data_IF_601911530662
#
_entry.id   IF_601911530662
#
_cell.length_a   1.000
_cell.length_b   1.000
_cell.length_c   1.000
_cell.angle_alpha   90.00
_cell.angle_beta   90.00
_cell.angle_gamma   90.00
#
_symmetry.space_group_name_H-M   'P 1'
#
loop_
_entity.id
_entity.type
_entity.pdbx_description
1 polymer ?
#
# COMPACT_ATOMS: atom_id res chain seq x y z
N UNK A 1 -2.92 13.68 50.08
CA UNK A 1 -1.19 13.61 49.53
C UNK A 1 -0.82 14.97 49.94
N UNK A 2 -0.16 15.52 50.23
CA UNK A 2 0.04 17.56 49.82
C UNK A 2 1.05 17.74 48.53
N UNK A 3 0.79 18.10 47.56
CA UNK A 3 1.68 18.48 46.34
C UNK A 3 3.28 18.23 46.39
N UNK A 4 4.04 18.59 47.78
CA UNK A 4 5.18 17.93 47.55
C UNK A 4 5.63 16.37 47.82
N UNK A 5 4.81 16.34 48.61
CA UNK A 5 5.03 14.67 48.19
C UNK A 5 4.08 13.49 46.81
N UNK A 6 3.34 14.31 46.68
CA UNK A 6 2.82 13.91 45.14
C UNK A 6 3.89 13.56 44.19
N UNK A 7 4.99 15.32 44.01
CA UNK A 7 5.99 15.77 42.87
C UNK A 7 7.18 14.46 43.47
N UNK A 8 7.61 14.37 44.46
CA UNK A 8 8.43 13.25 44.64
C UNK A 8 7.86 11.70 44.11
N UNK A 9 6.51 10.99 44.44
CA UNK A 9 5.84 10.10 44.34
C UNK A 9 6.22 9.82 42.56
N UNK A 10 5.40 11.16 41.48
CA UNK A 10 5.49 11.32 40.30
C UNK A 10 7.02 11.25 39.84
N UNK A 11 8.17 11.67 40.42
CA UNK A 11 9.12 11.65 40.07
C UNK A 11 9.98 10.44 40.10
N UNK A 12 9.88 9.68 41.18
CA UNK A 12 10.00 8.13 41.61
C UNK A 12 9.40 7.35 40.63
N UNK A 13 8.29 7.50 40.30
CA UNK A 13 7.33 6.48 39.74
C UNK A 13 7.96 6.24 38.16
N UNK A 14 8.23 7.63 37.67
CA UNK A 14 8.87 7.82 36.27
C UNK A 14 10.83 7.78 36.12
N UNK A 15 10.97 7.06 37.28
CA UNK A 15 12.64 6.94 37.62
C UNK A 15 13.22 7.55 37.40
N UNK A 16 12.68 9.27 37.63
CA UNK A 16 13.95 10.73 37.37
C UNK A 16 14.95 11.08 38.67
N UNK A 17 16.23 11.47 38.33
CA UNK A 17 16.89 11.98 39.64
C UNK A 17 15.81 13.37 39.53
N UNK A 18 16.33 13.63 40.79
CA UNK A 18 15.87 15.49 41.28
C UNK A 18 16.61 16.23 39.75
N UNK A 19 18.03 15.92 40.16
CA UNK A 19 18.64 16.72 38.67
C UNK A 19 17.41 16.73 37.66
N UNK A 20 17.68 15.41 36.94
CA UNK A 20 16.75 15.04 35.51
C UNK A 20 16.03 15.65 35.86
N UNK A 21 14.52 15.71 36.73
CA UNK A 21 13.63 16.46 36.64
C UNK A 21 13.38 18.01 36.72
N UNK A 22 14.81 18.52 37.08
CA UNK A 22 15.17 19.95 37.33
C UNK A 22 15.35 20.11 35.63
N UNK A 23 16.30 19.56 34.82
CA UNK A 23 16.66 19.50 33.81
C UNK A 23 15.05 19.91 32.70
N UNK A 24 14.16 18.35 32.93
CA UNK A 24 13.29 18.83 31.90
C UNK A 24 12.36 20.05 32.32
N UNK A 25 12.21 20.38 33.32
CA UNK A 25 11.37 21.75 33.91
C UNK A 25 11.69 23.02 33.28
N UNK A 26 13.54 22.73 33.41
CA UNK A 26 13.88 23.71 33.09
C UNK A 26 14.23 24.88 34.36
N UNK A 27 14.87 24.29 35.59
CA UNK A 27 14.75 24.96 36.99
C UNK A 27 16.12 24.02 37.67
N UNK A 28 17.06 24.87 38.54
CA UNK A 28 18.15 23.77 39.32
C UNK A 28 17.44 22.70 40.23
N UNK A 29 17.87 22.17 40.26
CA UNK A 29 18.10 21.12 41.26
C UNK A 29 17.46 21.46 42.42
N UNK A 30 18.12 22.72 42.71
CA UNK A 30 17.85 23.24 44.56
C UNK A 30 16.02 23.65 44.48
N UNK A 31 15.76 23.76 43.71
CA UNK A 31 14.15 24.60 43.01
C UNK A 31 13.34 23.39 43.60
N UNK A 32 13.77 21.96 42.74
CA UNK A 32 13.43 20.91 43.11
C UNK A 32 13.05 20.14 44.27
N UNK A 33 14.24 20.24 44.92
CA UNK A 33 14.65 19.80 46.14
C UNK A 33 13.62 20.52 47.25
N UNK A 34 13.37 22.10 46.59
CA UNK A 34 12.64 22.76 47.96
C UNK A 34 11.04 22.64 47.71
N UNK A 35 10.65 22.10 46.37
CA UNK A 35 9.17 21.79 46.07
C UNK A 35 9.10 20.70 46.77
N UNK A 36 9.75 19.49 47.02
CA UNK A 36 9.37 18.19 46.89
C UNK A 36 9.76 17.92 48.95
N UNK A 37 10.46 19.35 49.78
CA UNK A 37 10.10 19.90 50.99
C UNK A 37 9.17 20.19 51.47
N UNK A 38 8.29 20.63 50.17
CA UNK A 38 7.26 21.22 50.73
C UNK A 38 7.77 22.89 51.21
N UNK A 39 8.92 23.74 51.03
CA UNK A 39 9.08 24.75 51.66
C UNK A 39 9.29 26.09 50.46
N UNK A 40 8.80 25.89 49.19
CA UNK A 40 8.34 26.72 47.95
C UNK A 40 7.22 26.16 47.06
N UNK A 41 6.60 26.57 46.31
CA UNK A 41 6.04 25.90 45.28
C UNK A 41 6.54 26.30 43.95
N UNK A 42 5.97 26.03 42.95
CA UNK A 42 6.49 26.15 42.04
C UNK A 42 5.69 26.83 41.05
N UNK A 43 6.00 27.98 40.13
CA UNK A 43 5.31 28.80 39.69
C UNK A 43 4.15 28.07 38.52
N UNK A 44 2.92 28.57 37.65
CA UNK A 44 1.88 28.20 36.96
C UNK A 44 2.55 27.38 35.60
N UNK A 45 3.74 28.34 34.84
CA UNK A 45 4.26 27.83 34.02
C UNK A 45 5.23 26.39 34.73
N UNK A 46 6.08 26.27 35.46
CA UNK A 46 6.30 24.97 35.84
C UNK A 46 5.61 23.73 36.45
N UNK A 47 4.22 24.40 36.60
CA UNK A 47 3.20 23.22 37.02
C UNK A 47 2.83 22.57 35.63
N UNK A 48 2.62 23.36 34.75
CA UNK A 48 1.90 22.66 33.71
C UNK A 48 3.57 22.37 32.45
N UNK A 49 4.10 22.97 33.08
CA UNK A 49 5.58 22.02 32.42
C UNK A 49 5.75 20.51 32.97
N UNK A 50 5.72 20.34 34.58
CA UNK A 50 5.58 19.07 35.39
C UNK A 50 4.23 18.36 34.69
N UNK A 51 3.16 18.92 34.85
CA UNK A 51 1.56 17.98 34.21
C UNK A 51 2.26 17.42 32.56
N UNK A 52 3.26 18.04 31.97
CA UNK A 52 3.37 17.52 30.55
C UNK A 52 4.46 16.56 30.73
N UNK A 53 5.07 16.65 31.58
CA UNK A 53 6.35 15.84 32.33
C UNK A 53 5.77 14.19 32.51
N UNK A 54 4.97 14.38 33.35
CA UNK A 54 4.64 13.09 34.27
C UNK A 54 3.04 12.62 33.70
N UNK A 55 2.75 13.45 32.42
CA UNK A 55 1.44 13.11 32.13
C UNK A 55 0.31 12.98 32.23
N UNK A 56 -0.11 13.97 33.76
CA UNK A 56 -1.11 14.12 34.19
C UNK A 56 -1.92 15.33 34.07
N UNK A 57 -3.05 15.65 34.81
CA UNK A 57 -3.37 16.83 34.90
C UNK A 57 -3.26 17.28 35.84
N UNK A 58 -3.28 19.07 36.11
CA UNK A 58 -2.85 20.27 37.09
C UNK A 58 -3.66 19.82 38.17
N UNK A 59 -4.68 19.76 37.98
CA UNK A 59 -5.63 19.02 39.24
C UNK A 59 -5.03 17.71 39.97
N UNK A 60 -4.95 17.16 39.02
CA UNK A 60 -4.19 15.36 39.74
C UNK A 60 -2.87 15.86 40.05
N UNK A 61 -2.01 16.95 40.02
CA UNK A 61 -0.83 17.29 40.73
C UNK A 61 -1.16 18.15 42.02
N UNK A 62 -2.02 18.91 41.82
CA UNK A 62 -2.48 20.26 43.19
C UNK A 62 -3.51 19.04 43.63
N UNK A 63 -4.42 18.10 43.98
CA UNK A 63 -5.37 18.02 44.74
C UNK A 63 -4.87 17.34 46.15
N UNK A 64 -5.08 17.79 47.55
CA UNK A 64 -5.40 17.66 48.79
C UNK A 64 -5.91 16.61 49.28
N UNK A 65 -7.28 15.83 48.54
CA UNK A 65 -7.24 14.46 48.68
C UNK A 65 -8.82 14.89 49.05
N UNK A 66 -9.79 14.22 48.38
CA UNK A 66 -10.49 12.78 48.72
C UNK A 66 -11.46 12.20 47.54
N UNK A 67 -10.72 10.97 46.83
CA UNK A 67 -11.88 9.97 46.12
C UNK A 67 -10.59 9.17 45.21
N UNK A 68 -10.04 8.15 45.28
CA UNK A 68 -9.60 7.39 44.01
C UNK A 68 -8.37 6.92 44.95
N UNK A 69 -8.38 5.80 45.32
CA UNK A 69 -7.04 4.26 45.38
C UNK A 69 -6.38 4.93 44.12
N UNK A 70 -5.22 4.46 44.08
CA UNK A 70 -3.82 4.66 44.15
C UNK A 70 -4.20 3.45 42.63
N UNK A 71 -4.30 3.67 41.33
CA UNK A 71 -4.46 3.07 40.20
C UNK A 71 -3.22 2.72 39.87
N UNK A 72 -3.36 1.75 40.24
CA UNK A 72 -2.24 0.60 39.51
C UNK A 72 -2.30 0.84 38.44
N UNK A 73 -1.61 1.00 37.47
CA UNK A 73 -0.99 0.69 36.00
C UNK A 73 -2.85 0.53 35.36
N UNK A 74 -3.67 1.14 35.04
CA UNK A 74 -4.59 0.66 34.47
C UNK A 74 -4.05 1.11 32.92
N UNK A 75 -3.97 0.31 32.07
CA UNK A 75 -4.03 -0.18 30.70
C UNK A 75 -5.35 0.41 30.36
N UNK A 76 -5.84 1.09 29.71
CA UNK A 76 -7.21 2.04 29.52
C UNK A 76 -7.99 1.36 29.16
N UNK A 77 -8.87 0.66 30.55
CA UNK A 77 -9.80 -0.53 30.02
C UNK A 77 -11.02 0.78 29.49
N UNK A 78 -10.96 0.95 28.26
CA UNK A 78 -12.22 1.41 27.56
C UNK A 78 -13.41 1.00 29.04
N UNK A 79 -14.09 2.51 29.56
CA UNK A 79 -15.29 2.50 30.63
C UNK A 79 -16.33 2.61 29.81
N UNK A 80 -16.95 1.00 29.07
CA UNK A 80 -17.63 0.96 28.28
C UNK A 80 -18.95 1.49 28.52
N UNK A 81 -19.47 1.57 30.19
CA UNK A 81 -19.94 2.18 30.61
C UNK A 81 -20.33 3.47 30.24
N UNK A 82 -19.48 4.17 30.77
CA UNK A 82 -19.69 5.80 30.27
C UNK A 82 -19.94 6.20 28.97
N UNK A 83 -19.32 5.21 28.02
CA UNK A 83 -19.90 5.17 26.67
C UNK A 83 -21.05 4.80 26.22
N UNK A 84 -21.75 4.04 26.97
CA UNK A 84 -23.42 3.61 27.15
C UNK A 84 -24.20 4.58 27.71
N UNK A 85 -23.98 5.24 28.52
CA UNK A 85 -24.27 6.33 29.17
C UNK A 85 -24.30 7.24 28.23
N UNK A 86 -23.00 7.80 27.47
CA UNK A 86 -23.36 9.11 26.62
C UNK A 86 -24.23 8.72 25.40
N UNK A 87 -24.00 7.13 24.81
CA UNK A 87 -25.05 7.21 23.95
C UNK A 87 -26.46 7.43 24.51
N UNK A 88 -26.71 6.50 25.77
CA UNK A 88 -28.14 6.82 26.12
C UNK A 88 -28.70 7.85 26.30
N UNK A 89 -27.99 8.92 26.57
CA UNK A 89 -28.06 10.13 26.66
C UNK A 89 -28.47 10.40 25.39
N UNK A 90 -27.63 10.28 24.53
CA UNK A 90 -28.17 10.74 22.74
C UNK A 90 -29.26 10.49 22.53
N UNK A 91 -29.49 9.09 22.48
CA UNK A 91 -30.74 8.48 22.16
C UNK A 91 -31.80 9.34 22.87
N UNK A 92 -31.52 9.99 24.50
CA UNK A 92 -32.40 10.27 24.67
C UNK A 92 -32.71 11.85 23.96
N UNK A 93 -31.39 12.60 24.02
CA UNK A 93 -31.53 13.97 23.24
C UNK A 93 -32.67 14.03 21.82
N UNK A 94 -31.77 12.82 21.21
CA UNK A 94 -32.86 12.23 20.05
C UNK A 94 -34.29 12.48 20.06
N UNK A 95 -34.53 11.59 21.05
CA UNK A 95 -36.30 11.14 21.23
C UNK A 95 -37.01 13.12 21.58
N UNK A 96 -36.24 13.53 22.85
CA UNK A 96 -36.45 14.45 23.23
C UNK A 96 -36.67 15.46 21.94
N UNK A 97 -36.07 16.15 21.24
CA UNK A 97 -35.77 16.69 19.67
C UNK A 97 -37.34 16.21 19.02
N UNK A 98 -37.49 14.68 18.73
CA UNK A 98 -38.50 14.64 17.55
C UNK A 98 -39.79 14.98 18.27
N UNK A 99 -39.70 14.55 19.49
CA UNK A 99 -41.78 15.12 20.39
C UNK A 99 -41.14 16.39 20.09
N UNK A 100 -40.46 17.71 20.71
CA UNK A 100 -40.60 19.04 20.41
C UNK A 100 -40.60 19.65 18.93
N UNK A 101 -40.48 18.77 18.06
CA UNK A 101 -40.16 18.99 16.41
C UNK A 101 -42.06 19.51 15.73
N UNK A 102 -41.99 20.14 15.05
CA UNK A 102 -43.49 20.03 14.66
C UNK A 102 -43.38 19.23 13.38
N UNK A 103 -44.82 18.56 12.84
CA UNK A 103 -44.88 17.70 11.83
C UNK A 103 -43.97 18.33 10.54
N UNK A 104 -43.88 19.64 10.41
CA UNK A 104 -42.98 20.29 8.74
C UNK A 104 -41.94 20.17 9.09
N UNK A 105 -41.10 20.02 10.35
CA UNK A 105 -39.84 19.97 10.48
C UNK A 105 -39.48 18.31 10.79
N UNK A 106 -40.35 17.58 10.72
CA UNK A 106 -39.90 15.95 10.69
C UNK A 106 -39.58 15.80 9.19
N UNK A 107 -40.55 16.71 8.15
CA UNK A 107 -40.92 16.29 6.95
C UNK A 107 -39.26 16.82 6.23
N UNK A 108 -39.45 17.93 6.91
CA UNK A 108 -37.81 19.12 6.14
C UNK A 108 -36.43 18.02 6.83
N UNK A 109 -36.36 17.64 8.05
CA UNK A 109 -35.34 16.87 8.69
C UNK A 109 -35.02 15.65 7.95
N UNK A 110 -36.28 15.12 7.32
CA UNK A 110 -36.33 13.49 6.81
C UNK A 110 -35.31 14.13 4.90
N UNK A 111 -35.82 15.00 4.96
CA UNK A 111 -35.06 15.34 3.22
C UNK A 111 -33.81 15.94 3.85
N UNK A 112 -33.91 17.03 4.50
CA UNK A 112 -32.51 17.18 4.50
C UNK A 112 -31.07 15.76 4.77
N UNK A 113 -31.74 15.04 5.53
CA UNK A 113 -30.75 13.79 5.68
C UNK A 113 -30.89 12.72 4.67
N UNK A 114 -31.61 12.61 4.08
CA UNK A 114 -31.91 11.94 2.62
C UNK A 114 -30.98 12.67 1.92
N UNK A 115 -30.83 13.69 1.42
CA UNK A 115 -30.40 14.84 0.89
C UNK A 115 -28.28 14.61 1.01
N UNK A 116 -27.96 14.94 2.49
CA UNK A 116 -26.70 14.23 2.84
C UNK A 116 -26.30 12.88 2.55
N UNK A 117 -27.26 11.90 2.90
CA UNK A 117 -26.87 10.90 2.61
C UNK A 117 -26.43 10.45 0.90
N UNK A 118 -27.70 11.15 0.32
CA UNK A 118 -27.07 10.71 -1.56
C UNK A 118 -26.07 11.94 -1.77
N UNK A 119 -25.70 13.32 -1.31
CA UNK A 119 -24.35 13.55 -1.62
C UNK A 119 -23.14 12.43 -0.97
N UNK A 120 -22.84 12.12 0.09
CA UNK A 120 -22.12 10.94 0.25
C UNK A 120 -22.15 10.21 -0.21
N UNK A 121 -22.89 9.47 -0.72
CA UNK A 121 -22.89 7.94 -1.94
C UNK A 121 -22.61 8.92 -2.71
N UNK A 122 -23.07 9.89 -4.15
CA UNK A 122 -22.15 10.63 -5.30
C UNK A 122 -20.87 10.47 -4.91
N UNK A 123 -20.52 11.11 -3.74
CA UNK A 123 -18.73 11.32 -3.47
C UNK A 123 -17.77 10.49 -3.75
N UNK A 124 -19.02 9.36 -3.06
CA UNK A 124 -17.77 7.87 -2.94
C UNK A 124 -17.72 7.32 -4.01
N UNK A 125 -19.31 7.15 -4.76
CA UNK A 125 -19.03 6.98 -5.86
C UNK A 125 -17.93 7.13 -6.97
N UNK A 126 -18.31 8.88 -7.01
CA UNK A 126 -16.97 9.18 -8.00
C UNK A 126 -15.28 9.08 -7.59
N UNK A 127 -15.85 9.64 -6.11
CA UNK A 127 -14.02 8.41 -5.62
C UNK A 127 -13.53 7.55 -6.30
N UNK A 128 -14.32 6.09 -6.25
CA UNK A 128 -14.15 4.87 -6.10
C UNK A 128 -13.56 4.51 -7.74
N UNK A 129 -14.38 5.32 -8.64
CA UNK A 129 -14.43 5.77 -10.13
C UNK A 129 -12.33 6.20 -10.14
N UNK A 130 -12.15 7.58 -9.82
CA UNK A 130 -11.14 8.14 -9.91
C UNK A 130 -10.12 7.55 -9.46
N UNK A 131 -10.39 6.27 -8.39
CA UNK A 131 -9.06 5.58 -7.74
C UNK A 131 -9.10 4.43 -8.93
N UNK A 132 -10.09 3.76 -9.27
CA UNK A 132 -9.73 2.68 -10.17
C UNK A 132 -9.35 2.74 -11.25
N UNK A 133 -9.78 4.43 -11.83
CA UNK A 133 -8.57 4.95 -12.78
C UNK A 133 -6.75 4.99 -12.65
N UNK A 134 -7.06 5.36 -11.40
CA UNK A 134 -5.53 5.52 -11.32
C UNK A 134 -4.69 3.91 -10.71
N UNK A 135 -5.70 3.59 -10.11
CA UNK A 135 -5.20 2.02 -10.02
C UNK A 135 -4.91 1.15 -11.06
N UNK A 136 -5.52 1.58 -12.14
CA UNK A 136 -5.18 0.47 -13.67
C UNK A 136 -4.38 1.35 -14.00
N UNK A 137 -4.10 2.79 -13.96
CA UNK A 137 -2.50 2.85 -15.17
C UNK A 137 -1.27 2.40 -14.20
N UNK A 138 -1.51 2.37 -12.74
CA UNK A 138 -0.06 2.23 -12.11
C UNK A 138 0.04 0.74 -12.13
N UNK A 139 -1.23 -0.44 -12.11
CA UNK A 139 -0.57 -1.99 -12.24
C UNK A 139 -0.94 -2.33 -13.95
N UNK A 140 -1.07 -1.62 -14.52
CA UNK A 140 -1.49 -2.00 -16.24
C UNK A 140 -0.33 -3.37 -16.61
N UNK A 141 1.07 -3.15 -16.17
CA UNK A 141 2.13 -4.30 -16.07
C UNK A 141 1.70 -5.60 -15.47
N UNK A 142 1.19 -5.32 -14.94
CA UNK A 142 0.85 -6.83 -13.89
C UNK A 142 0.21 -7.94 -14.43
N UNK A 143 0.37 -8.99 -14.14
CA UNK A 143 -0.88 -10.21 -14.87
C UNK A 143 -2.10 -10.15 -14.80
N UNK A 144 -2.70 -9.90 -15.75
CA UNK A 144 -4.24 -10.07 -15.47
C UNK A 144 -4.68 -10.89 -14.37
N UNK A 145 -4.86 -12.04 -13.63
CA UNK A 145 -5.56 -12.55 -12.72
C UNK A 145 -4.88 -11.92 -11.11
N UNK A 146 -3.66 -11.58 -10.98
CA UNK A 146 -2.87 -10.77 -10.25
C UNK A 146 -3.76 -9.07 -9.60
N UNK A 147 -3.67 -8.36 -11.02
CA UNK A 147 -4.15 -7.32 -11.35
C UNK A 147 -5.37 -7.33 -10.68
N UNK A 148 -6.37 -8.11 -11.04
CA UNK A 148 -7.80 -8.23 -10.68
C UNK A 148 -7.86 -8.62 -9.23
N UNK A 149 -7.06 -9.22 -8.43
CA UNK A 149 -7.39 -8.96 -6.75
C UNK A 149 -7.23 -8.31 -6.14
N UNK A 150 -5.81 -7.44 -6.87
CA UNK A 150 -5.28 -5.99 -6.17
C UNK A 150 -6.27 -5.35 -6.33
N UNK A 151 -6.90 -5.12 -7.48
CA UNK A 151 -7.91 -4.18 -7.26
C UNK A 151 -9.03 -4.32 -6.54
N UNK A 152 -9.26 -5.85 -6.34
CA UNK A 152 -11.04 -5.97 -5.47
C UNK A 152 -10.15 -5.24 -4.18
N UNK A 153 -9.14 -5.83 -3.45
CA UNK A 153 -8.94 -5.37 -2.44
C UNK A 153 -8.15 -3.92 -1.73
N UNK A 154 -8.24 -3.12 -3.25
CA UNK A 154 -8.33 -2.01 -2.76
C UNK A 154 -9.87 -1.21 -2.73
N UNK A 155 -10.36 -1.66 -3.69
CA UNK A 155 -12.10 -1.55 -3.75
C UNK A 155 -12.92 -1.56 -2.27
N UNK A 156 -12.35 -3.15 -1.77
CA UNK A 156 -13.23 -3.12 -0.16
C UNK A 156 -12.35 -2.28 0.97
N UNK A 157 -11.58 -1.99 0.73
CA UNK A 157 -11.04 -0.91 1.89
C UNK A 157 -10.83 0.61 1.84
N UNK A 158 -11.31 0.87 0.08
CA UNK A 158 -11.51 2.32 -0.06
C UNK A 158 -13.19 2.43 0.16
N UNK A 159 -13.66 1.65 -0.27
CA UNK A 159 -15.53 1.37 0.85
C UNK A 159 -15.07 1.37 1.79
N UNK A 160 -14.91 0.25 2.78
CA UNK A 160 -15.30 0.45 4.55
C UNK A 160 -14.77 1.79 5.14
N UNK A 161 -13.42 2.87 4.25
CA UNK A 161 -12.97 3.69 4.61
C UNK A 161 -13.70 4.73 4.16
N UNK A 162 -14.50 4.99 3.31
CA UNK A 162 -15.50 6.07 2.41
C UNK A 162 -16.85 5.78 3.35
N UNK A 163 -17.19 4.55 3.87
CA UNK A 163 -18.07 4.48 4.52
C UNK A 163 -17.86 4.96 5.85
N UNK A 164 -17.08 4.67 6.64
CA UNK A 164 -16.84 5.16 7.91
C UNK A 164 -16.76 6.71 8.04
N UNK A 165 -15.86 7.57 7.38
CA UNK A 165 -16.44 8.43 6.63
C UNK A 165 -17.73 9.23 6.95
N UNK A 166 -18.48 8.63 5.83
CA UNK A 166 -19.74 9.02 5.47
C UNK A 166 -20.67 9.11 6.98
N UNK A 167 -20.24 7.99 7.86
CA UNK A 167 -21.22 7.85 8.72
C UNK A 167 -20.50 8.74 9.96
N UNK A 168 -19.56 9.58 9.90
CA UNK A 168 -19.32 10.61 11.06
C UNK A 168 -19.11 11.79 10.25
N UNK A 169 -18.95 11.71 9.43
CA UNK A 169 -19.63 13.65 8.14
C UNK A 169 -21.09 13.53 8.51
N UNK A 170 -21.92 12.71 8.28
CA UNK A 170 -23.25 12.56 8.47
C UNK A 170 -24.16 12.62 10.28
N UNK A 171 -22.87 11.69 11.14
CA UNK A 171 -23.44 12.04 12.69
C UNK A 171 -23.19 13.49 12.96
N UNK A 172 -22.17 14.09 12.27
CA UNK A 172 -21.66 15.62 12.96
C UNK A 172 -22.40 16.32 12.36
N UNK A 173 -23.04 16.31 11.52
CA UNK A 173 -23.72 17.32 10.32
C UNK A 173 -25.24 17.21 11.16
N UNK A 174 -26.10 15.92 11.42
CA UNK A 174 -26.85 15.71 12.32
C UNK A 174 -26.65 16.14 13.56
N UNK A 175 -25.83 16.03 14.49
CA UNK A 175 -25.65 16.86 15.71
C UNK A 175 -25.58 18.48 15.45
N UNK A 176 -25.10 19.34 14.61
CA UNK A 176 -24.73 20.73 14.46
C UNK A 176 -26.02 20.96 14.19
N UNK A 177 -26.87 20.92 13.25
CA UNK A 177 -27.99 21.51 12.48
C UNK A 177 -29.28 20.80 13.20
N UNK A 178 -29.29 19.87 14.04
CA UNK A 178 -31.06 19.22 14.98
C UNK A 178 -30.14 19.29 16.05
N UNK A 179 -28.97 18.23 16.63
CA UNK A 179 -29.03 18.18 17.99
C UNK A 179 -28.97 18.98 19.21
N UNK A 180 -28.14 19.77 18.32
CA UNK A 180 -27.65 20.78 19.10
C UNK A 180 -28.68 21.69 19.24
N UNK A 181 -29.26 22.28 18.45
CA UNK A 181 -29.98 23.02 18.27
C UNK A 181 -31.62 23.13 19.24
N UNK A 182 -32.07 21.75 19.16
CA UNK A 182 -33.08 21.83 19.89
C UNK A 182 -32.97 21.56 21.29
N UNK A 183 -31.07 21.46 21.65
CA UNK A 183 -30.93 21.05 23.09
C UNK A 183 -30.95 22.57 23.91
N UNK A 184 -30.51 23.66 22.60
CA UNK A 184 -30.57 24.99 23.06
C UNK A 184 -31.96 25.47 23.31
N UNK A 185 -32.95 25.37 23.09
CA UNK A 185 -34.09 25.56 22.79
C UNK A 185 -34.87 25.20 23.79
N UNK A 186 -34.65 24.27 24.52
CA UNK A 186 -35.23 23.53 25.56
C UNK A 186 -34.31 24.11 27.03
N UNK A 187 -33.30 25.33 27.28
CA UNK A 187 -33.25 25.83 28.60
C UNK A 187 -34.37 26.34 29.19
N UNK A 188 -34.55 25.68 30.45
CA UNK A 188 -35.89 26.17 31.44
C UNK A 188 -35.71 27.72 32.00
N UNK A 189 -34.51 28.03 31.55
CA UNK A 189 -34.47 29.77 31.83
C UNK A 189 -34.70 30.47 30.64
N UNK A 190 -34.98 30.27 29.39
CA UNK A 190 -35.72 30.93 28.70
C UNK A 190 -37.02 30.93 28.26
N UNK A 191 -38.34 32.03 28.73
CA UNK A 191 -39.17 32.08 28.91
C UNK A 191 -39.93 32.03 27.67
N UNK A 192 -39.57 32.44 26.39
CA UNK A 192 -39.85 32.54 25.37
C UNK A 192 -39.84 31.70 24.20
N UNK A 193 -40.86 31.24 23.74
CA UNK A 193 -40.78 30.26 22.58
C UNK A 193 -40.82 31.28 21.12
N UNK A 194 -39.70 31.13 20.46
CA UNK A 194 -39.71 32.50 19.07
C UNK A 194 -39.61 31.14 18.27
N UNK A 195 -40.67 30.27 18.04
CA UNK A 195 -40.30 30.10 16.18
C UNK A 195 -39.91 30.99 15.53
N UNK A 196 -38.73 30.50 14.56
CA UNK A 196 -38.51 31.15 13.14
C UNK A 196 -39.52 31.19 11.91
N UNK A 197 -40.46 32.11 12.06
CA UNK A 197 -41.19 32.27 10.81
C UNK A 197 -40.24 32.67 9.97
N UNK A 198 -40.01 32.21 8.69
CA UNK A 198 -39.78 32.64 7.57
C UNK A 198 -39.57 34.60 7.52
N UNK A 199 -38.42 35.34 7.09
CA UNK A 199 -38.77 36.71 6.85
C UNK A 199 -39.50 36.84 5.46
N UNK A 200 -40.78 37.56 6.02
CA UNK A 200 -41.48 38.57 5.43
C UNK A 200 -41.46 40.07 6.31
N UNK A 201 -41.41 40.73 5.52
CA UNK A 201 -41.30 42.28 5.62
C UNK A 201 -42.06 42.89 7.06
N UNK A 202 -41.35 43.45 8.05
CA UNK A 202 -41.46 44.97 8.35
C UNK A 202 -40.73 45.33 9.58
N UNK A 203 -39.95 46.41 10.11
CA UNK A 203 -40.24 47.26 11.25
C UNK A 203 -38.92 46.77 11.51
N UNK A 204 -37.52 48.21 11.45
CA UNK A 204 -36.52 48.10 12.44
C UNK A 204 -36.41 47.79 13.97
N UNK A 205 -36.05 46.40 14.18
CA UNK A 205 -35.25 46.66 15.12
C UNK A 205 -33.66 45.61 14.74
N UNK A 206 -32.19 46.56 14.83
CA UNK A 206 -31.19 45.40 14.63
C UNK A 206 -31.19 45.21 16.11
N UNK A 207 -31.49 44.21 16.47
CA UNK A 207 -31.38 42.86 17.96
C UNK A 207 -29.58 42.57 17.49
N UNK A 208 -28.94 43.03 17.80
CA UNK A 208 -27.40 42.43 18.04
C UNK A 208 -27.61 40.64 18.37
N UNK A 209 -27.59 39.81 17.66
CA UNK A 209 -27.46 38.57 18.25
C UNK A 209 -26.39 38.21 18.79
N UNK A 210 -26.05 38.26 20.20
CA UNK A 210 -25.47 37.96 21.17
C UNK A 210 -25.57 36.08 21.04
N UNK A 211 -25.13 35.30 19.69
CA UNK A 211 -24.57 34.13 20.06
C UNK A 211 -23.57 33.80 21.39
N UNK A 212 -23.86 33.75 22.39
CA UNK A 212 -23.43 33.15 23.08
C UNK A 212 -22.89 31.42 22.85
N UNK A 213 -21.94 30.97 21.53
CA UNK A 213 -21.84 30.05 22.07
C UNK A 213 -21.01 29.80 23.13
N UNK A 214 -21.31 28.63 23.79
CA UNK A 214 -20.90 28.41 24.98
C UNK A 214 -19.90 27.42 24.04
N UNK A 215 -18.30 27.35 24.18
CA UNK A 215 -17.81 26.55 23.55
C UNK A 215 -17.14 25.39 24.36
N UNK A 216 -18.23 25.19 25.61
CA UNK A 216 -17.93 24.09 26.34
C UNK A 216 -19.22 23.11 26.46
N UNK A 217 -19.53 22.80 25.52
CA UNK A 217 -19.98 21.72 25.00
C UNK A 217 -18.64 20.77 24.31
N UNK A 218 -17.64 20.19 25.53
CA UNK A 218 -16.88 19.44 24.89
C UNK A 218 -17.32 18.20 24.21
N UNK A 219 -16.87 17.83 22.94
CA UNK A 219 -17.14 16.60 22.20
C UNK A 219 -17.88 15.67 22.62
N UNK A 220 -18.98 14.96 22.50
CA UNK A 220 -19.45 13.97 23.61
C UNK A 220 -18.50 12.74 23.43
N UNK A 221 -18.10 11.83 24.54
CA UNK A 221 -17.33 11.06 24.53
C UNK A 221 -17.66 9.99 23.69
N UNK A 222 -18.94 9.63 23.11
CA UNK A 222 -19.41 8.64 22.06
C UNK A 222 -18.76 9.35 21.02
N UNK A 223 -18.72 10.68 20.35
CA UNK A 223 -18.21 11.19 19.00
C UNK A 223 -16.31 10.71 19.07
N UNK A 224 -15.95 11.17 20.66
CA UNK A 224 -14.21 10.72 20.62
C UNK A 224 -14.26 9.10 20.48
N UNK A 225 -14.92 8.07 21.19
CA UNK A 225 -14.70 6.60 20.75
C UNK A 225 -14.99 6.72 19.55
N UNK A 226 -15.85 6.67 18.84
CA UNK A 226 -16.09 7.05 16.79
C UNK A 226 -14.70 7.47 16.41
N UNK A 227 -14.14 8.60 16.90
CA UNK A 227 -12.75 8.61 16.45
C UNK A 227 -11.50 8.07 16.43
N UNK A 228 -11.37 7.04 17.77
CA UNK A 228 -10.60 6.26 18.09
C UNK A 228 -10.93 4.81 17.18
N UNK A 229 -12.25 4.38 16.99
CA UNK A 229 -12.36 3.34 15.93
C UNK A 229 -11.97 3.84 15.00
N UNK A 230 -11.88 5.37 14.37
CA UNK A 230 -11.59 5.18 13.32
C UNK A 230 -10.36 5.27 12.79
N UNK A 231 -9.35 5.93 13.95
CA UNK A 231 -7.79 5.79 13.96
C UNK A 231 -7.69 4.45 14.13
N UNK A 232 -8.28 3.72 14.50
CA UNK A 232 -7.74 1.67 14.62
C UNK A 232 -8.27 1.46 13.60
N UNK A 233 -9.46 1.70 12.99
CA UNK A 233 -9.47 1.07 11.33
C UNK A 233 -9.13 1.70 10.61
N UNK A 234 -8.30 2.60 10.69
CA UNK A 234 -6.81 3.83 9.69
C UNK A 234 -5.81 3.13 9.93
N UNK A 235 -5.66 2.69 10.62
CA UNK A 235 -4.18 2.14 11.69
C UNK A 235 -4.15 0.84 11.02
N UNK A 236 -5.67 -0.31 11.12
CA UNK A 236 -5.48 -1.14 10.77
C UNK A 236 -5.10 -1.86 8.91
N UNK A 237 -5.96 -0.81 8.44
CA UNK A 237 -5.94 -0.79 7.46
C UNK A 237 -4.66 -0.16 6.43
N UNK A 238 -3.58 0.71 7.38
CA UNK A 238 -1.94 0.80 6.93
C UNK A 238 -1.38 -0.12 6.97
N UNK A 239 -1.86 -1.58 8.23
CA UNK A 239 -0.89 -2.65 7.89
C UNK A 239 -1.30 -3.34 7.18
N UNK A 240 -2.57 -3.55 6.60
CA UNK A 240 -2.62 -4.50 5.30
C UNK A 240 -1.85 -3.82 3.90
N UNK A 241 -2.07 -2.25 3.84
CA UNK A 241 -1.12 -1.57 2.58
C UNK A 241 -0.31 -1.84 2.57
N UNK A 242 0.99 -1.92 4.29
CA UNK A 242 2.17 -1.99 4.26
C UNK A 242 2.90 -3.53 3.44
N UNK A 243 2.05 -4.45 3.65
CA UNK A 243 2.35 -5.89 3.54
C UNK A 243 2.79 -6.01 1.75
N UNK A 244 2.02 -5.59 1.16
CA UNK A 244 2.95 -5.87 -0.15
C UNK A 244 3.71 -4.70 -0.33
N UNK A 245 4.38 -3.90 0.37
CA UNK A 245 5.16 -2.76 0.37
C UNK A 245 6.68 -3.76 1.06
N UNK A 246 6.29 -4.43 2.18
CA UNK A 246 7.35 -5.43 2.86
C UNK A 246 7.93 -6.26 1.90
N UNK A 247 6.70 -6.97 1.38
CA UNK A 247 7.02 -7.93 -0.21
C UNK A 247 7.96 -7.22 -0.97
N UNK A 248 7.93 -6.28 -1.59
CA UNK A 248 8.54 -5.51 -2.40
C UNK A 248 10.19 -5.51 -1.84
N UNK A 249 10.15 -4.45 -0.74
CA UNK A 249 11.67 -4.69 -0.02
C UNK A 249 12.28 -5.96 -0.26
N UNK A 250 11.72 -7.04 0.54
CA UNK A 250 12.29 -8.26 0.48
C UNK A 250 12.76 -8.97 -1.23
N UNK A 251 12.31 -8.30 -2.04
CA UNK A 251 12.17 -8.76 -3.19
C UNK A 251 13.44 -7.69 -3.91
N UNK A 252 13.60 -6.73 -3.31
CA UNK A 252 14.68 -5.43 -4.17
C UNK A 252 15.80 -6.01 -3.30
N UNK A 253 15.50 -6.65 -1.64
CA UNK A 253 17.15 -7.26 -1.40
C UNK A 253 17.81 -8.38 -1.62
N UNK A 254 16.37 -9.01 -1.71
CA UNK A 254 17.12 -10.18 -2.93
C UNK A 254 17.61 -9.99 -4.39
N UNK A 255 17.25 -9.16 -5.26
CA UNK A 255 17.67 -9.01 -6.29
C UNK A 255 18.50 -8.59 -6.23
N UNK A 256 18.89 -7.52 -5.34
CA UNK A 256 20.45 -6.97 -5.02
C UNK A 256 21.60 -7.98 -4.32
N UNK A 257 21.20 -9.07 -4.01
CA UNK A 257 22.01 -9.97 -3.15
C UNK A 257 22.12 -10.90 -4.79
N UNK A 258 21.33 -11.11 -5.59
CA UNK A 258 21.22 -12.09 -6.68
C UNK A 258 22.35 -11.24 -7.71
N UNK A 259 22.19 -9.74 -7.47
CA UNK A 259 23.27 -9.09 -8.90
C UNK A 259 24.49 -9.11 -8.27
N UNK A 260 24.91 -9.13 -6.59
CA UNK A 260 26.42 -9.14 -6.08
C UNK A 260 26.83 -9.95 -6.74
N UNK A 261 26.31 -11.24 -6.69
CA UNK A 261 26.67 -13.02 -7.06
C UNK A 261 27.18 -12.73 -8.74
N UNK A 262 26.50 -11.94 -9.41
CA UNK A 262 26.86 -11.79 -10.61
C UNK A 262 27.78 -10.93 -10.83
N UNK A 263 28.78 -10.35 -10.29
CA UNK A 263 29.25 -9.31 -10.58
C UNK A 263 30.25 -9.60 -11.40
N UNK A 264 30.97 -11.12 -11.22
CA UNK A 264 32.21 -11.70 -11.50
C UNK A 264 31.80 -11.73 -13.10
N UNK A 265 30.66 -11.61 -13.49
CA UNK A 265 30.31 -11.70 -15.05
C UNK A 265 30.07 -10.65 -16.15
N UNK A 266 29.71 -9.97 -15.21
CA UNK A 266 29.66 -8.12 -16.14
C UNK A 266 29.70 -7.21 -15.08
N UNK A 267 30.47 -5.96 -15.35
CA UNK A 267 30.14 -4.54 -14.39
C UNK A 267 28.66 -4.40 -13.93
N UNK A 268 27.82 -4.75 -15.20
CA UNK A 268 26.73 -4.66 -15.06
C UNK A 268 25.86 -4.46 -13.94
N UNK A 269 26.14 -5.58 -13.68
CA UNK A 269 25.50 -6.47 -12.18
C UNK A 269 25.74 -5.65 -10.53
N UNK A 270 27.52 -4.64 -11.09
CA UNK A 270 27.36 -3.83 -9.69
C UNK A 270 26.33 -2.39 -9.60
N UNK A 271 26.19 -2.00 -10.70
CA UNK A 271 25.54 -1.30 -11.02
C UNK A 271 23.86 -1.16 -11.21
N UNK A 272 23.38 -2.99 -11.65
CA UNK A 272 22.28 -3.41 -11.24
C UNK A 272 22.30 -3.21 -9.08
N UNK A 273 22.96 -3.88 -8.72
CA UNK A 273 23.31 -4.29 -7.58
C UNK A 273 22.98 -2.37 -6.51
N UNK A 274 23.41 -1.75 -6.88
CA UNK A 274 23.30 -0.36 -6.32
C UNK A 274 22.17 0.44 -6.68
N UNK A 275 22.01 0.11 -8.06
CA UNK A 275 20.27 0.71 -7.73
C UNK A 275 19.22 -0.12 -7.10
N UNK A 276 19.76 -2.23 -7.02
CA UNK A 276 18.60 -2.63 -5.86
C UNK A 276 18.86 -2.07 -4.36
N UNK A 277 20.21 -1.63 -3.83
CA UNK A 277 20.17 -1.35 -2.56
C UNK A 277 19.62 -0.39 -2.77
N UNK A 278 19.73 0.80 -3.52
CA UNK A 278 18.95 2.58 -3.41
C UNK A 278 17.48 2.39 -3.35
N UNK A 279 16.56 1.53 -3.80
CA UNK A 279 15.52 1.19 -3.75
C UNK A 279 15.18 0.52 -2.50
N UNK A 280 16.13 -0.34 -2.18
CA UNK A 280 15.57 -1.08 -0.81
C UNK A 280 15.91 0.38 0.24
N UNK A 281 16.88 1.20 0.53
CA UNK A 281 16.31 2.28 1.13
C UNK A 281 15.34 3.17 0.97
N UNK A 282 14.81 3.33 0.04
CA UNK A 282 13.47 4.17 -0.27
C UNK A 282 12.25 3.43 0.12
N UNK A 283 11.95 1.98 -0.14
CA UNK A 283 10.86 0.97 0.36
C UNK A 283 11.19 1.37 1.90
N UNK A 284 12.30 1.06 2.46
CA UNK A 284 12.43 1.19 3.66
C UNK A 284 11.83 2.54 4.93
N UNK A 285 12.25 3.51 3.64
CA UNK A 285 11.83 4.17 4.71
C UNK A 285 10.42 4.58 4.74
N UNK A 286 9.24 3.99 3.94
CA UNK A 286 7.78 4.45 3.78
C UNK A 286 7.54 3.22 4.57
N UNK A 287 8.34 2.12 4.75
CA UNK A 287 8.60 1.01 5.91
C UNK A 287 7.91 1.50 6.93
N UNK A 288 9.24 2.15 7.80
CA UNK A 288 9.85 2.74 8.88
C UNK A 288 8.54 3.88 9.47
N UNK A 289 7.95 4.80 8.18
CA UNK A 289 7.25 5.76 8.28
C UNK A 289 5.49 4.89 8.91
N UNK A 290 5.38 4.14 8.37
CA UNK A 290 4.13 3.11 8.47
C UNK A 290 4.04 2.68 9.53
N UNK A 291 5.18 1.96 9.92
CA UNK A 291 5.38 1.52 10.93
C UNK A 291 5.39 2.24 12.49
N UNK A 292 5.78 3.19 12.20
CA UNK A 292 5.89 4.55 13.54
C UNK A 292 4.48 5.34 13.63
N UNK A 293 3.67 5.10 12.17
CA UNK A 293 2.27 5.75 12.38
C UNK A 293 1.35 5.10 12.92
N UNK A 294 1.23 3.29 12.81
CA UNK A 294 0.48 2.51 13.16
C UNK A 294 0.87 2.35 14.48
N UNK A 295 2.27 2.18 15.17
CA UNK A 295 2.40 2.38 16.53
C UNK A 295 2.29 3.39 17.31
N UNK A 296 1.97 4.77 16.84
CA UNK A 296 1.91 6.35 17.50
C UNK A 296 3.72 6.59 17.85
N UNK A 297 4.98 5.97 17.07
CA UNK A 297 5.87 5.98 17.57
C UNK A 297 6.28 7.45 17.07
N UNK A 298 7.22 8.43 17.70
CA UNK A 298 7.83 9.87 17.22
C UNK A 298 9.15 9.50 15.88
N UNK A 299 8.37 10.18 14.60
CA UNK A 299 9.50 10.55 14.18
C UNK A 299 10.63 11.28 14.16
N UNK A 300 11.89 10.47 13.32
CA UNK A 300 13.03 10.76 13.35
C UNK A 300 13.06 11.80 11.92
N UNK A 301 12.80 12.39 11.43
CA UNK A 301 12.90 13.17 9.85
C UNK A 301 13.93 13.54 9.44
N UNK A 302 15.10 13.66 10.59
CA UNK A 302 16.25 13.67 10.18
C UNK A 302 16.71 12.37 9.60
N UNK A 303 16.36 11.71 10.19
CA UNK A 303 17.55 10.04 10.14
C UNK A 303 16.57 9.68 8.58
N UNK A 304 15.26 9.71 8.50
CA UNK A 304 14.47 9.22 7.10
C UNK A 304 15.21 10.28 6.12
N UNK A 305 15.34 11.42 6.02
CA UNK A 305 15.61 12.38 4.78
C UNK A 305 17.34 12.40 4.81
N UNK A 306 18.14 11.34 5.49
CA UNK A 306 19.65 11.43 4.65
C UNK A 306 19.38 10.01 4.53
N UNK A 307 18.69 8.93 4.83
CA UNK A 307 18.63 7.81 4.34
C UNK A 307 17.51 8.29 2.73
N UNK A 308 16.85 8.55 2.91
CA UNK A 308 15.98 9.21 1.35
C UNK A 308 16.98 9.53 0.72
N UNK A 309 17.97 10.25 0.79
CA UNK A 309 19.02 11.27 -0.07
C UNK A 309 20.00 9.87 -0.64
N UNK A 310 20.32 9.17 0.44
CA UNK A 310 21.32 8.32 -0.21
C UNK A 310 20.62 7.45 -1.06
N UNK A 311 19.39 6.84 -0.60
CA UNK A 311 18.94 6.23 -1.43
C UNK A 311 18.76 6.51 -3.14
N UNK A 312 17.95 7.71 -3.06
CA UNK A 312 17.52 8.41 -4.36
C UNK A 312 19.30 8.33 -5.14
N UNK A 313 20.13 8.98 -4.19
CA UNK A 313 21.44 9.06 -4.74
C UNK A 313 22.18 7.43 -5.88
N UNK A 314 21.56 6.52 -4.69
CA UNK A 314 22.08 4.96 -5.17
C UNK A 314 21.23 4.63 -6.16
N UNK A 315 19.84 4.46 -6.16
CA UNK A 315 19.27 4.25 -7.44
C UNK A 315 19.34 5.35 -8.53
N UNK A 316 19.55 6.46 -8.39
CA UNK A 316 19.89 7.39 -9.85
C UNK A 316 21.25 7.02 -10.41
N UNK A 317 22.23 6.62 -9.60
CA UNK A 317 23.63 6.49 -10.40
C UNK A 317 23.57 4.74 -10.62
N UNK A 318 22.70 4.01 -9.91
CA UNK A 318 23.02 2.64 -9.99
C UNK A 318 21.91 2.40 -11.37
N UNK A 319 21.09 3.28 -11.53
CA UNK A 319 19.87 3.11 -13.04
C UNK A 319 20.67 3.29 -14.09
N UNK A 320 21.10 4.89 -14.29
CA UNK A 320 21.72 5.26 -14.99
C UNK A 320 23.41 4.27 -15.69
N UNK A 321 23.85 4.04 -14.74
CA UNK A 321 25.46 3.61 -15.17
C UNK A 321 24.83 2.42 -15.50
N UNK A 322 23.83 1.62 -15.52
CA UNK A 322 23.11 -0.27 -15.47
C UNK A 322 22.71 -0.03 -17.15
N UNK A 323 22.03 1.56 -17.55
CA UNK A 323 21.37 2.14 -18.83
C UNK A 323 22.57 2.18 -19.97
N UNK A 324 23.62 3.01 -19.35
CA UNK A 324 25.09 3.78 -20.14
C UNK A 324 25.47 2.25 -20.41
N UNK A 325 25.37 1.34 -19.50
CA UNK A 325 25.96 0.05 -19.77
C UNK A 325 25.50 -0.75 -21.04
N UNK A 326 24.49 -0.78 -20.95
CA UNK A 326 23.36 -1.96 -21.78
C UNK A 326 23.31 -1.47 -23.16
N UNK A 327 23.25 0.04 -23.20
CA UNK A 327 23.69 0.78 -24.49
C UNK A 327 24.99 0.77 -25.03
N UNK A 328 25.85 -0.10 -24.17
CA UNK A 328 27.36 0.09 -24.84
C UNK A 328 27.86 -1.21 -25.42
N UNK A 329 26.76 -1.98 -25.21
CA UNK A 329 27.25 -3.48 -25.70
C UNK A 329 26.72 -3.90 -26.99
N UNK A 330 27.47 -4.72 -27.75
CA UNK A 330 27.33 -5.71 -29.20
C UNK A 330 26.42 -6.26 -29.24
N UNK A 331 25.04 -5.83 -29.96
CA UNK A 331 24.38 -7.09 -30.29
C UNK A 331 24.63 -8.24 -31.37
N UNK A 332 24.83 -9.53 -30.25
CA UNK A 332 24.80 -10.51 -31.19
C UNK A 332 23.31 -11.45 -31.30
N UNK A 333 22.86 -12.04 -32.88
CA UNK A 333 22.11 -12.64 -32.77
C UNK A 333 22.47 -14.43 -32.49
N UNK A 334 21.39 -14.97 -31.51
CA UNK A 334 22.09 -16.26 -31.06
C UNK A 334 22.09 -17.27 -32.13
N UNK A 335 21.16 -17.47 -33.32
CA UNK A 335 21.67 -18.00 -34.45
C UNK A 335 22.15 -18.20 -34.81
N UNK A 336 22.98 -16.81 -35.63
CA UNK A 336 24.67 -16.63 -36.08
C UNK A 336 25.92 -17.66 -35.29
N UNK A 337 25.82 -17.27 -34.03
CA UNK A 337 26.63 -17.49 -32.76
C UNK A 337 26.42 -19.03 -32.22
N UNK A 338 25.08 -19.77 -32.42
CA UNK A 338 25.03 -21.02 -31.85
C UNK A 338 24.46 -22.13 -32.33
N UNK A 339 23.92 -21.82 -33.59
CA UNK A 339 23.41 -22.63 -34.23
C UNK A 339 24.00 -24.12 -34.04
N UNK A 340 23.77 -25.08 -33.64
CA UNK A 340 24.38 -26.59 -34.18
C UNK A 340 23.68 -27.39 -35.04
N UNK A 341 23.53 -28.15 -36.37
CA UNK A 341 23.20 -28.77 -37.17
C UNK A 341 23.70 -30.41 -36.75
N UNK A 342 22.46 -31.19 -36.60
CA UNK A 342 22.16 -32.57 -36.57
C UNK A 342 21.91 -33.00 -37.78
N UNK A 343 22.23 -34.04 -38.94
CA UNK A 343 21.13 -34.72 -39.57
C UNK A 343 21.07 -35.69 -38.96
N UNK A 344 20.25 -36.22 -39.42
CA UNK A 344 19.49 -37.44 -39.26
C UNK A 344 18.62 -38.81 -40.91
N UNK A 345 19.44 -40.04 -40.58
CA UNK A 345 18.98 -40.62 -41.87
C UNK A 345 18.07 -41.15 -41.75
N UNK A 346 17.10 -41.58 -42.33
CA UNK A 346 15.38 -41.88 -42.37
C UNK A 346 15.10 -42.81 -43.60
N UNK A 347 15.32 -44.49 -43.08
CA UNK A 347 15.29 -45.40 -44.36
C UNK A 347 13.96 -45.58 -44.72
N UNK A 348 13.03 -45.02 -44.40
CA UNK A 348 11.58 -45.45 -44.64
C UNK A 348 10.85 -44.26 -45.43
N UNK A 349 10.23 -44.56 -46.04
CA UNK A 349 9.06 -43.65 -46.95
C UNK A 349 7.88 -43.06 -46.10
N UNK A 350 8.05 -41.94 -45.49
CA UNK A 350 7.32 -41.25 -44.35
C UNK A 350 6.00 -40.69 -45.30
N UNK A 351 4.57 -40.84 -45.39
CA UNK A 351 3.66 -40.60 -45.05
C UNK A 351 3.24 -39.38 -45.01
N UNK A 352 3.33 -38.76 -43.52
CA UNK A 352 2.66 -37.79 -42.83
C UNK A 352 3.71 -36.85 -41.51
N UNK A 353 3.25 -35.94 -42.12
CA UNK A 353 4.78 -34.68 -41.22
C UNK A 353 3.74 -33.70 -40.46
N UNK A 354 3.41 -33.85 -39.22
CA UNK A 354 3.09 -32.62 -38.12
C UNK A 354 3.90 -31.81 -38.08
N UNK A 355 4.01 -30.11 -37.75
CA UNK A 355 4.75 -29.50 -37.18
C UNK A 355 3.92 -29.01 -35.72
N UNK A 356 4.71 -28.67 -34.50
CA UNK A 356 4.43 -27.76 -33.99
C UNK A 356 4.24 -25.95 -34.13
N UNK A 357 3.29 -25.44 -33.74
CA UNK A 357 3.25 -23.94 -33.81
C UNK A 357 4.42 -23.04 -34.01
N UNK A 358 5.47 -23.36 -33.97
CA UNK A 358 6.80 -22.40 -33.90
C UNK A 358 7.65 -23.04 -34.81
N UNK A 359 7.88 -23.96 -35.63
CA UNK A 359 8.70 -24.76 -36.37
C UNK A 359 8.88 -24.46 -38.05
N UNK A 360 9.92 -24.11 -38.05
CA UNK A 360 10.18 -23.04 -39.34
C UNK A 360 10.75 -24.74 -40.71
N UNK A 361 9.86 -25.18 -41.12
CA UNK A 361 10.46 -26.21 -42.02
C UNK A 361 10.62 -25.88 -43.57
N UNK A 362 12.19 -26.17 -44.20
CA UNK A 362 12.70 -25.84 -45.69
C UNK A 362 12.74 -27.17 -46.02
N UNK A 363 12.47 -27.07 -47.41
CA UNK A 363 12.71 -28.36 -48.48
C UNK A 363 13.85 -28.09 -49.39
N UNK A 364 14.54 -29.03 -49.66
CA UNK A 364 15.75 -28.95 -50.74
C UNK A 364 15.99 -30.86 -51.07
N UNK A 365 15.77 -30.20 -52.61
CA UNK A 365 16.01 -31.20 -53.54
C UNK A 365 17.34 -31.79 -53.68
N UNK A 366 17.80 -33.17 -53.02
CA UNK A 366 19.23 -33.98 -53.79
C UNK A 366 18.47 -34.73 -54.45
N UNK A 367 19.25 -35.14 -55.51
CA UNK A 367 18.90 -36.15 -56.40
C UNK A 367 19.56 -37.48 -56.38
N UNK A 368 20.82 -37.48 -54.94
CA UNK A 368 21.56 -38.57 -54.57
C UNK A 368 21.21 -39.10 -53.61
N UNK A 369 20.18 -38.57 -53.21
CA UNK A 369 19.45 -38.87 -51.74
C UNK A 369 18.20 -40.31 -51.97
N UNK A 370 18.15 -41.65 -52.04
CA UNK A 370 17.00 -42.35 -52.31
C UNK A 370 16.00 -42.19 -51.21
N UNK A 371 16.24 -42.00 -50.38
CA UNK A 371 14.97 -41.75 -49.00
C UNK A 371 14.83 -40.49 -48.13
N UNK A 372 14.86 -39.90 -47.29
CA UNK A 372 14.46 -39.00 -46.90
C UNK A 372 15.72 -38.72 -45.57
N UNK A 373 15.99 -37.35 -45.70
CA UNK A 373 16.96 -36.89 -44.54
C UNK A 373 16.50 -35.64 -44.02
N UNK A 374 16.52 -35.93 -42.68
CA UNK A 374 15.87 -34.86 -41.85
C UNK A 374 17.52 -34.08 -41.18
N UNK A 375 17.21 -32.72 -41.49
CA UNK A 375 18.87 -31.77 -41.20
C UNK A 375 18.03 -31.01 -40.45
N UNK A 376 18.59 -31.18 -39.29
CA UNK A 376 17.64 -30.13 -38.00
C UNK A 376 19.15 -29.11 -37.15
N UNK A 377 18.22 -28.24 -37.17
CA UNK A 377 19.79 -26.90 -37.01
C UNK A 377 18.53 -26.39 -35.70
N UNK A 378 19.33 -25.86 -34.66
CA UNK A 378 18.71 -25.71 -33.51
C UNK A 378 19.85 -24.62 -32.78
N UNK A 379 19.16 -23.62 -31.79
CA UNK A 379 20.25 -23.34 -30.70
C UNK A 379 20.32 -24.47 -29.75
N UNK A 380 21.66 -23.83 -29.03
CA UNK A 380 21.65 -25.37 -28.36
C UNK A 380 20.29 -25.16 -26.88
N UNK A 381 19.66 -24.13 -26.18
CA UNK A 381 18.87 -24.01 -25.36
C UNK A 381 17.51 -24.69 -26.04
N UNK A 382 17.35 -24.50 -27.00
CA UNK A 382 16.55 -25.73 -27.75
C UNK A 382 16.90 -27.10 -28.15
N UNK A 383 15.69 -27.93 -27.95
CA UNK A 383 16.05 -29.56 -28.45
C UNK A 383 14.96 -29.96 -29.08
N UNK A 384 15.06 -29.56 -30.17
CA UNK A 384 14.09 -30.61 -30.93
C UNK A 384 14.00 -31.48 -31.35
N UNK A 385 13.00 -32.59 -31.41
CA UNK A 385 12.51 -33.88 -31.10
C UNK A 385 12.05 -34.39 -32.04
N UNK A 386 12.33 -35.36 -32.48
CA UNK A 386 11.04 -36.30 -33.70
C UNK A 386 10.77 -37.31 -33.03
N UNK A 387 9.10 -37.44 -32.80
CA UNK A 387 8.41 -38.31 -32.60
C UNK A 387 8.18 -39.30 -34.03
N UNK A 388 8.63 -40.29 -33.93
CA UNK A 388 7.99 -41.49 -35.03
C UNK A 388 6.63 -42.41 -34.29
N UNK A 389 5.70 -41.45 -35.08
CA UNK A 389 4.37 -42.39 -34.67
C UNK A 389 3.66 -43.44 -36.13
N UNK A 390 3.67 -45.13 -36.30
CA UNK A 390 3.74 -45.64 -37.57
C UNK A 390 4.23 -44.66 -38.51
N UNK A 391 3.58 -44.64 -39.63
CA UNK A 391 4.22 -44.21 -41.20
C UNK A 391 4.26 -42.54 -41.02
N UNK A 392 4.01 -41.58 -39.97
CA UNK A 392 4.54 -40.23 -39.57
C UNK A 392 5.01 -39.78 -38.33
N UNK A 393 5.95 -38.73 -38.87
CA UNK A 393 6.76 -38.07 -38.20
C UNK A 393 6.27 -36.74 -37.51
N UNK A 394 6.23 -36.76 -36.05
CA UNK A 394 5.80 -35.34 -35.57
C UNK A 394 7.27 -34.66 -35.35
N UNK A 395 7.66 -33.42 -35.91
CA UNK A 395 8.47 -32.39 -35.76
C UNK A 395 8.06 -31.78 -34.27
N UNK A 396 8.62 -31.91 -33.27
CA UNK A 396 8.10 -31.17 -31.58
C UNK A 396 9.29 -30.15 -31.70
N UNK A 397 9.05 -29.50 -30.82
CA UNK A 397 10.25 -28.66 -29.98
C UNK A 397 10.29 -28.68 -28.73
N UNK A 398 10.55 -29.06 -28.03
CA UNK A 398 10.88 -29.79 -26.28
C UNK A 398 11.32 -28.63 -25.72
N UNK A 399 10.75 -27.93 -25.81
CA UNK A 399 10.64 -26.21 -24.85
C UNK A 399 11.98 -25.84 -25.13
N UNK A 400 11.99 -24.46 -23.93
CA UNK A 400 12.99 -24.00 -23.77
C UNK A 400 14.02 -24.54 -22.27
N UNK A 401 15.16 -25.30 -22.60
CA UNK A 401 16.10 -24.94 -20.99
C UNK A 401 16.25 -23.89 -20.80
N UNK A 402 15.60 -23.42 -19.70
CA UNK A 402 15.53 -22.57 -19.14
C UNK A 402 16.91 -22.07 -17.92
N UNK A 403 17.86 -23.00 -18.01
CA UNK A 403 19.04 -23.17 -17.25
C UNK A 403 20.34 -22.83 -18.15
N UNK A 404 19.81 -23.64 -19.39
CA UNK A 404 20.75 -23.09 -20.63
C UNK A 404 20.75 -21.81 -21.38
N UNK A 405 19.33 -21.40 -21.11
CA UNK A 405 19.81 -19.98 -21.81
C UNK A 405 20.27 -18.91 -20.91
N UNK A 406 19.76 -19.13 -19.14
CA UNK A 406 20.72 -18.16 -18.88
C UNK A 406 21.84 -18.14 -18.88
N UNK A 407 22.65 -19.59 -18.99
CA UNK A 407 24.35 -19.76 -19.06
C UNK A 407 24.94 -19.19 -20.29
N UNK A 408 23.97 -19.26 -21.38
CA UNK A 408 24.19 -18.09 -22.85
C UNK A 408 24.02 -17.06 -22.43
N UNK A 409 23.25 -16.40 -22.08
CA UNK A 409 23.19 -14.72 -21.76
C UNK A 409 24.25 -14.54 -20.81
N UNK A 410 24.89 -15.15 -19.73
CA UNK A 410 25.79 -14.58 -18.95
C UNK A 410 26.95 -14.86 -19.76
N UNK A 411 27.76 -16.08 -20.44
CA UNK A 411 28.11 -16.02 -21.22
C UNK A 411 28.41 -14.65 -22.31
N UNK A 412 27.67 -14.75 -22.90
CA UNK A 412 27.26 -13.15 -23.57
C UNK A 412 27.68 -12.17 -23.42
N UNK A 413 27.33 -11.40 -21.80
CA UNK A 413 27.29 -11.04 -21.00
C UNK A 413 28.74 -10.66 -20.98
N UNK A 414 29.49 -12.19 -20.06
CA UNK A 414 30.89 -11.87 -19.97
C UNK A 414 31.77 -11.25 -21.30
N UNK A 415 31.45 -11.01 -22.33
CA UNK A 415 31.96 -10.74 -23.85
C UNK A 415 31.47 -9.49 -23.74
N UNK A 416 30.53 -8.51 -23.40
CA UNK A 416 30.24 -7.31 -23.36
C UNK A 416 28.62 -7.11 -24.32
N UNK A 417 28.81 -8.43 -24.90
CA UNK A 417 27.48 -8.97 -25.55
C UNK A 417 26.32 -8.87 -25.69
N UNK A 418 25.57 -8.31 -25.75
CA UNK A 418 23.74 -8.58 -25.75
C UNK A 418 23.04 -9.72 -26.41
N UNK A 419 22.92 -10.99 -26.44
CA UNK A 419 21.94 -12.19 -27.26
C UNK A 419 20.86 -11.91 -27.42
N UNK A 420 20.72 -11.49 -28.67
CA UNK A 420 19.14 -11.47 -28.98
C UNK A 420 18.74 -12.57 -29.81
N UNK A 421 17.09 -13.40 -30.24
CA UNK A 421 16.81 -13.64 -31.24
C UNK A 421 15.36 -12.83 -31.75
N UNK A 422 16.03 -12.16 -32.84
CA UNK A 422 15.00 -11.48 -33.50
C UNK A 422 14.01 -12.61 -34.49
N UNK A 423 14.07 -13.35 -35.02
CA UNK A 423 13.32 -14.75 -34.80
C UNK A 423 12.48 -15.62 -34.22
N UNK A 424 11.35 -15.42 -33.51
CA UNK A 424 10.79 -16.71 -33.56
C UNK A 424 11.27 -17.93 -33.37
N UNK A 425 12.27 -18.54 -34.43
CA UNK A 425 12.40 -19.41 -35.07
C UNK A 425 13.40 -20.19 -34.69
N UNK A 426 13.96 -20.51 -33.46
CA UNK A 426 14.99 -21.05 -32.33
C UNK A 426 15.53 -22.39 -32.60
N UNK A 427 14.65 -23.24 -33.85
CA UNK A 427 14.77 -24.52 -34.73
C UNK A 427 14.82 -24.24 -36.03
N UNK A 428 15.11 -24.20 -36.90
CA UNK A 428 14.85 -24.80 -38.34
C UNK A 428 15.14 -26.33 -38.71
N UNK A 429 13.98 -27.35 -39.66
CA UNK A 429 14.16 -27.87 -39.78
C UNK A 429 14.17 -28.19 -41.98
N UNK A 430 15.21 -28.56 -42.39
CA UNK A 430 15.70 -29.40 -43.51
C UNK A 430 14.91 -30.64 -43.96
N UNK A 431 14.44 -30.96 -44.67
CA UNK A 431 13.75 -32.05 -45.27
C UNK A 431 14.69 -32.09 -46.58
N UNK A 432 15.70 -33.12 -46.79
CA UNK A 432 16.06 -33.46 -48.05
C UNK A 432 15.43 -34.38 -48.53
N UNK A 433 15.53 -34.58 -50.01
CA UNK A 433 14.50 -36.14 -50.80
C UNK A 433 14.84 -35.85 -52.39
N UNK A 434 14.86 -36.79 -52.83
CA UNK A 434 14.28 -36.29 -54.43
C UNK A 434 13.33 -35.76 -54.71
N UNK A 435 13.01 -35.30 -55.92
CA UNK A 435 11.25 -34.59 -56.69
C UNK A 435 10.19 -34.64 -55.87
N UNK A 436 10.32 -36.03 -56.49
CA UNK A 436 9.44 -36.84 -56.15
C UNK A 436 8.20 -37.20 -55.00
N UNK A 437 9.33 -37.38 -53.88
CA UNK A 437 8.71 -37.56 -52.47
C UNK A 437 8.75 -36.38 -51.74
N UNK A 438 9.33 -35.26 -52.25
CA UNK A 438 9.17 -33.64 -51.82
C UNK A 438 8.09 -33.55 -52.35
N UNK A 439 7.15 -33.77 -53.63
CA UNK A 439 6.05 -33.52 -53.92
C UNK A 439 4.68 -33.98 -53.16
N UNK A 440 4.84 -35.15 -53.23
CA UNK A 440 4.01 -35.93 -51.65
C UNK A 440 4.06 -35.22 -50.36
N UNK A 441 5.63 -34.83 -50.00
CA UNK A 441 5.35 -34.87 -48.62
C UNK A 441 4.95 -33.04 -48.44
N UNK A 442 5.02 -32.52 -49.48
CA UNK A 442 4.40 -30.85 -49.69
C UNK A 442 2.83 -30.79 -49.41
N UNK A 443 2.35 -31.40 -50.50
CA UNK A 443 0.98 -31.99 -50.54
C UNK A 443 0.08 -32.62 -48.88
N UNK A 444 1.08 -33.44 -48.44
CA UNK A 444 0.13 -34.10 -47.44
C UNK A 444 0.37 -32.89 -45.96
N UNK A 445 1.34 -32.06 -46.24
CA UNK A 445 1.54 -31.00 -45.12
C UNK A 445 0.21 -30.23 -45.57
N UNK A 446 0.34 -29.53 -47.00
CA UNK A 446 -1.07 -28.59 -46.84
C UNK A 446 -1.93 -28.86 -46.03
N UNK A 447 -2.30 -30.03 -46.65
CA UNK A 447 -3.87 -31.19 -45.76
C UNK A 447 -3.83 -31.40 -44.53
N UNK A 448 -3.05 -31.30 -44.05
CA UNK A 448 -3.12 -31.53 -42.01
C UNK A 448 -3.01 -30.14 -41.68
N UNK A 449 -2.34 -29.15 -42.16
CA UNK A 449 -2.86 -27.37 -41.96
C UNK A 449 -4.12 -26.75 -41.83
N UNK A 450 -4.77 -27.67 -42.63
CA UNK A 450 -6.96 -27.19 -42.48
C UNK A 450 -7.53 -27.76 -42.07
N UNK A 451 -7.56 -29.02 -41.29
CA UNK A 451 -8.07 -29.74 -40.44
C UNK A 451 -7.66 -29.31 -38.78
#
# INVERSE_FOLDING_TARGET
MRFSEKLSNLRKANNFSQEQLAERVGVSRQAVSKWELGSSYPDMEKMLKMCKVFDCTLDELMDDGALGEVSEKKESKIDLKQYLDDFLKLITSIYNMFITMTFKEKIKFLFEQAFIVVVLILSSIIINVLMNVFISALFSWMPGRFYFYILRIVEIILGVVLFILGVIIFGHLFKIRYLDYYVTVVDPNVSEKTVESSIENEGNVIREKLVIRDPKHSSSRFFELLGKIFVFTFKVLTLFISLPIFFGFVLSVFGSIVSITHIGYNSLFIFIAMAGIGLSMCIYIIIEYLYKFVFNLEQQLKKIFYIGLVGLILLGVGSGLSFGKVLSMDKIDMQVKYFKTETIDFDEKLDIYKSSFRTEVNFSVDENVNDIKIKMSSVPTVKPSIIHEGDSITLINDGLDTIEIYKYIIEGLKENKFLFSDDYTLSTFEIISNEENIEVLKKNYEKNYRD
#
